data_IF_800316830344
#
_entry.id   IF_800316830344
#
_cell.length_a   1.000
_cell.length_b   1.000
_cell.length_c   1.000
_cell.angle_alpha   90.00
_cell.angle_beta   90.00
_cell.angle_gamma   90.00
#
_symmetry.space_group_name_H-M   'P 1'
#
loop_
_entity.id
_entity.type
_entity.pdbx_description
1 polymer ?
#
# COMPACT_ATOMS: atom_id res chain seq x y z
N UNK A 1 -0.78 -17.95 8.86
CA UNK A 1 -1.72 -16.91 8.70
C UNK A 1 -1.21 -16.19 7.08
N UNK A 2 -2.13 -15.71 5.87
CA UNK A 2 -1.29 -15.02 5.26
C UNK A 2 -0.98 -13.90 4.84
N UNK A 3 -0.07 -13.30 5.24
CA UNK A 3 -0.04 -11.83 5.58
C UNK A 3 -0.49 -10.87 3.97
N UNK A 4 -1.15 -9.87 4.56
CA UNK A 4 -1.51 -8.97 2.99
C UNK A 4 -0.87 -7.69 3.39
N UNK A 5 -0.54 -7.08 2.49
CA UNK A 5 0.12 -5.46 2.53
C UNK A 5 -0.95 -4.53 1.48
N UNK A 6 -1.28 -3.41 2.45
CA UNK A 6 -1.38 -2.63 1.00
C UNK A 6 0.11 -1.71 0.92
N UNK A 7 0.15 -1.89 -0.31
CA UNK A 7 1.25 -0.84 -0.42
C UNK A 7 1.40 -0.01 -1.48
N UNK A 8 1.53 1.42 -0.69
CA UNK A 8 1.18 3.04 -1.00
C UNK A 8 2.01 3.94 -0.75
N UNK A 9 2.44 5.04 -1.40
CA UNK A 9 3.35 5.97 -1.31
C UNK A 9 3.01 6.41 0.02
N UNK A 10 3.38 6.55 1.06
CA UNK A 10 2.48 7.66 2.40
C UNK A 10 2.41 9.10 1.66
N UNK A 11 3.44 9.64 0.93
CA UNK A 11 2.98 11.12 0.62
C UNK A 11 1.66 11.50 -0.30
N UNK A 12 1.24 10.27 -0.75
CA UNK A 12 -0.65 10.74 -1.54
C UNK A 12 -1.55 10.44 -0.21
N UNK A 13 -1.87 11.92 -0.81
CA UNK A 13 -2.90 11.57 0.61
C UNK A 13 -4.33 11.64 0.14
N UNK A 14 -4.60 11.26 -0.90
CA UNK A 14 -5.91 10.77 -1.43
C UNK A 14 -5.86 9.15 -1.27
N UNK A 15 -4.52 8.84 -1.99
CA UNK A 15 -4.58 7.14 -2.16
C UNK A 15 -4.33 6.81 -0.01
N UNK A 16 -3.50 7.89 0.73
CA UNK A 16 -3.46 7.17 1.83
C UNK A 16 -4.91 7.16 2.78
N UNK A 17 -5.39 7.84 2.27
CA UNK A 17 -7.08 8.00 2.84
C UNK A 17 -8.21 6.83 2.42
N UNK A 18 -7.92 6.08 0.81
CA UNK A 18 -8.21 5.14 0.72
C UNK A 18 -8.02 3.68 1.29
N UNK A 19 -6.46 3.58 1.16
CA UNK A 19 -6.11 2.95 2.11
C UNK A 19 -6.03 2.55 3.53
N UNK A 20 -6.75 3.66 4.18
CA UNK A 20 -7.05 3.26 5.44
C UNK A 20 -8.11 2.91 5.70
N UNK A 21 -9.57 3.13 5.09
CA UNK A 21 -11.01 2.53 4.75
C UNK A 21 -10.87 1.39 3.51
N UNK A 22 -9.82 0.73 2.81
CA UNK A 22 -9.81 -0.52 2.79
C UNK A 22 -9.19 -1.07 3.80
N UNK A 23 -8.51 -0.79 4.52
CA UNK A 23 -8.13 -1.60 5.99
C UNK A 23 -9.15 -1.65 6.83
N UNK A 24 -9.89 -0.68 7.11
CA UNK A 24 -10.79 -0.68 8.16
C UNK A 24 -12.28 -1.69 7.77
N UNK A 25 -12.34 -1.04 6.49
CA UNK A 25 -12.80 -2.60 6.06
C UNK A 25 -12.72 -3.69 5.98
N UNK A 26 -12.06 -4.37 5.95
CA UNK A 26 -11.15 -5.66 6.12
C UNK A 26 -11.67 -6.36 7.50
N UNK A 27 -11.37 -5.02 8.62
CA UNK A 27 -10.98 -5.69 9.93
C UNK A 27 -10.31 -7.02 10.05
N UNK A 28 -9.07 -6.85 9.79
CA UNK A 28 -8.16 -7.91 9.66
C UNK A 28 -6.77 -7.13 10.01
N UNK A 29 -6.34 -7.96 11.30
CA UNK A 29 -4.72 -7.94 11.94
C UNK A 29 -4.03 -8.17 11.08
N UNK A 30 -4.02 -9.07 10.10
CA UNK A 30 -3.25 -9.40 9.28
C UNK A 30 -2.91 -8.58 7.79
N UNK A 31 -3.85 -7.41 7.63
CA UNK A 31 -3.49 -6.83 7.32
C UNK A 31 -2.70 -5.29 7.46
N UNK A 32 -1.60 -5.14 6.65
CA UNK A 32 -0.49 -3.84 6.98
C UNK A 32 -0.27 -2.87 6.19
N UNK A 33 -0.31 -1.51 6.23
CA UNK A 33 0.14 -0.92 5.19
C UNK A 33 1.26 -0.63 5.40
N UNK A 34 2.03 -0.29 4.18
CA UNK A 34 3.53 -0.53 3.93
C UNK A 34 4.12 1.00 3.14
N UNK A 35 4.66 1.43 3.27
CA UNK A 35 5.44 2.64 2.30
C UNK A 35 6.10 2.05 1.13
N UNK A 36 5.62 2.47 0.13
CA UNK A 36 6.48 2.09 -1.02
C UNK A 36 7.77 2.86 -1.37
N UNK A 37 7.69 3.67 -0.54
CA UNK A 37 9.52 4.51 -0.59
C UNK A 37 10.32 4.19 0.10
N UNK A 38 9.60 3.30 0.99
CA UNK A 38 10.59 2.20 2.27
C UNK A 38 10.93 1.16 2.69
N UNK A 39 10.28 0.51 1.05
CA UNK A 39 9.85 -1.11 1.14
C UNK A 39 11.03 -1.54 0.69
N UNK A 40 11.52 -2.73 1.34
CA UNK A 40 13.02 -3.26 0.82
C UNK A 40 12.03 -4.32 -0.22
N UNK A 41 13.13 -5.35 -1.14
CA UNK A 41 12.19 -6.28 -1.98
C UNK A 41 12.14 -7.44 -1.58
N UNK A 42 12.94 -7.65 -0.15
CA UNK A 42 12.82 -8.60 0.71
C UNK A 42 11.31 -8.49 1.25
N UNK A 43 11.43 -7.89 2.15
CA UNK A 43 10.22 -6.98 2.65
C UNK A 43 8.78 -7.55 1.87
N UNK A 44 8.75 -6.53 0.23
CA UNK A 44 7.91 -6.94 -0.83
C UNK A 44 7.63 -8.33 -0.55
N UNK A 45 8.45 -8.95 -1.11
CA UNK A 45 8.57 -10.76 -1.32
C UNK A 45 7.56 -11.59 -0.37
N UNK A 46 7.77 -11.01 1.03
CA UNK A 46 7.49 -12.00 2.34
C UNK A 46 5.90 -11.86 2.33
N UNK A 47 5.25 -11.07 1.05
CA UNK A 47 3.67 -10.91 1.33
C UNK A 47 3.25 -11.79 0.87
N UNK A 48 2.24 -12.59 1.26
CA UNK A 48 1.16 -13.47 0.37
C UNK A 48 0.68 -13.05 -1.00
N UNK A 49 -0.24 -12.03 -0.06
CA UNK A 49 -0.85 -11.42 -0.84
C UNK A 49 -0.56 -9.43 -0.55
N UNK A 50 -1.37 -8.84 -2.14
CA UNK A 50 -1.04 -7.59 -2.45
C UNK A 50 -2.04 -6.58 -2.91
N UNK A 51 -2.40 -5.53 -2.17
CA UNK A 51 -3.10 -4.60 -2.53
C UNK A 51 -2.41 -3.40 -3.08
N UNK A 52 -1.98 -2.65 -4.21
CA UNK A 52 -1.02 -1.93 -4.70
C UNK A 52 -1.67 -0.55 -4.66
N UNK A 53 -1.49 0.22 -4.05
CA UNK A 53 -1.96 2.01 -4.46
C UNK A 53 -1.33 2.87 -5.30
N UNK A 54 -1.84 3.08 -6.24
CA UNK A 54 -0.51 4.57 -6.81
C UNK A 54 -1.21 5.48 -7.72
N UNK A 55 -1.49 6.39 -7.38
CA UNK A 55 -1.97 7.84 -8.10
C UNK A 55 -1.19 7.87 -9.43
N UNK A 56 -1.93 8.56 -10.32
CA UNK A 56 -1.17 9.21 -11.20
C UNK A 56 -0.95 10.48 -11.02
N UNK A 57 0.34 11.24 -11.08
CA UNK A 57 0.63 12.70 -11.69
C UNK A 57 1.17 12.84 -12.76
N UNK A 58 1.07 14.76 -12.74
CA UNK A 58 1.04 15.45 -14.18
C UNK A 58 0.96 14.39 -15.29
N UNK A 59 1.59 14.43 -16.43
CA UNK A 59 1.00 13.97 -17.54
C UNK A 59 1.17 12.45 -17.71
N UNK A 60 1.16 11.87 -16.60
CA UNK A 60 0.74 10.33 -16.81
C UNK A 60 2.38 9.46 -15.87
N UNK A 61 2.73 10.42 -15.05
CA UNK A 61 3.75 9.76 -13.83
C UNK A 61 3.36 8.70 -12.99
N UNK A 62 4.19 8.03 -12.36
CA UNK A 62 3.78 7.57 -10.97
C UNK A 62 4.64 8.81 -10.06
N UNK A 63 4.07 8.63 -8.79
CA UNK A 63 4.62 9.85 -7.45
C UNK A 63 6.02 8.78 -7.15
N UNK A 64 5.97 10.20 -6.78
CA UNK A 64 7.61 10.13 -6.05
C UNK A 64 7.67 9.39 -4.60
#
# INVERSE_FOLDING_TARGET
>A
MNKTAIIYSFNTKKTGKIAERIKEEFDDDNLILVNAEEITEEEFLSFDRLILGVPTWFDGELPN
#
